data_IF_606828127457
#
_entry.id   IF_606828127457
#
_cell.length_a   1.000
_cell.length_b   1.000
_cell.length_c   1.000
_cell.angle_alpha   90.00
_cell.angle_beta   90.00
_cell.angle_gamma   90.00
#
_symmetry.space_group_name_H-M   'P 1'
#
loop_
_entity.id
_entity.type
_entity.pdbx_description
1 polymer ?
#
# COMPACT_ATOMS: atom_id res chain seq x y z
N UNK A 1 14.22 -12.24 -15.24
CA UNK A 1 13.28 -11.86 -14.25
C UNK A 1 12.75 -11.04 -14.68
N UNK A 2 11.02 -10.93 -14.59
CA UNK A 2 9.97 -10.16 -14.82
C UNK A 2 10.57 -8.87 -13.81
N UNK A 3 10.64 -7.61 -14.76
CA UNK A 3 10.97 -6.77 -13.82
C UNK A 3 9.68 -6.39 -12.92
N UNK A 4 10.13 -6.68 -10.82
CA UNK A 4 9.32 -6.50 -10.01
C UNK A 4 8.35 -5.42 -10.10
N UNK A 5 8.86 -4.24 -11.03
CA UNK A 5 7.82 -2.99 -10.98
C UNK A 5 6.21 -3.01 -11.08
N UNK A 6 5.97 -3.96 -12.00
CA UNK A 6 4.79 -4.53 -12.67
C UNK A 6 3.62 -5.46 -11.60
N UNK A 7 3.79 -5.96 -10.58
CA UNK A 7 3.33 -6.80 -9.63
C UNK A 7 2.24 -6.06 -8.92
N UNK A 8 0.92 -6.66 -9.47
CA UNK A 8 -0.32 -6.34 -8.66
C UNK A 8 0.04 -5.99 -7.50
N UNK A 9 0.74 -6.57 -6.32
CA UNK A 9 0.69 -6.90 -5.33
C UNK A 9 1.60 -5.06 -4.46
N UNK A 10 1.98 -4.69 -5.56
CA UNK A 10 3.07 -2.78 -5.52
C UNK A 10 2.01 -1.99 -5.44
N UNK A 11 0.98 -2.61 -6.44
CA UNK A 11 -0.34 -1.37 -6.61
C UNK A 11 -0.94 -1.44 -5.44
N UNK A 12 -1.59 -2.92 -4.87
CA UNK A 12 -2.02 -2.71 -3.47
C UNK A 12 -1.53 -2.00 -2.11
N UNK A 13 -0.14 -2.20 -2.06
CA UNK A 13 0.29 -1.50 -1.25
C UNK A 13 0.24 0.10 -1.38
N UNK A 14 0.51 0.46 -2.72
CA UNK A 14 0.38 2.16 -2.97
C UNK A 14 -1.01 2.34 -2.80
N UNK A 15 -1.87 1.60 -2.93
CA UNK A 15 -3.19 2.24 -2.66
C UNK A 15 -3.55 1.96 -0.81
N UNK A 16 -2.84 1.35 -0.52
CA UNK A 16 -3.34 1.18 1.20
C UNK A 16 -2.34 2.45 1.47
N UNK A 17 -1.38 2.44 1.21
CA UNK A 17 -0.30 3.46 2.14
C UNK A 17 -1.28 5.02 1.68
N UNK A 18 -1.87 5.41 0.79
CA UNK A 18 -2.32 6.63 0.21
C UNK A 18 -3.99 6.82 1.20
N UNK A 19 -4.42 5.62 1.32
CA UNK A 19 -5.60 5.29 2.19
C UNK A 19 -4.85 5.72 3.34
N UNK A 20 -4.63 5.11 4.13
CA UNK A 20 -3.85 5.32 5.52
C UNK A 20 -3.25 7.05 6.12
N UNK A 21 -2.47 7.38 4.84
CA UNK A 21 -2.17 8.52 4.50
C UNK A 21 -3.30 9.79 4.86
N UNK A 22 -4.57 9.53 3.86
CA UNK A 22 -5.59 10.08 3.73
C UNK A 22 -6.48 9.96 4.97
N UNK A 23 -6.50 9.15 5.64
CA UNK A 23 -6.92 8.29 7.19
C UNK A 23 -5.99 9.15 8.48
N UNK A 24 -5.09 9.55 8.10
CA UNK A 24 -4.25 10.79 8.99
C UNK A 24 -4.56 12.09 8.59
N UNK A 25 -5.41 12.28 8.09
CA UNK A 25 -5.48 13.89 7.76
C UNK A 25 -4.43 14.45 6.50
N UNK A 26 -3.07 13.56 6.28
CA UNK A 26 -2.15 14.39 5.89
C UNK A 26 -1.73 14.46 4.61
N UNK A 27 -1.79 16.01 3.81
CA UNK A 27 -1.13 15.90 2.43
C UNK A 27 -0.03 15.11 2.51
N UNK A 28 0.60 14.49 1.27
CA UNK A 28 1.51 14.33 0.52
C UNK A 28 2.75 14.77 1.18
N UNK A 29 2.76 16.51 0.79
CA UNK A 29 3.95 17.31 1.62
C UNK A 29 4.13 17.27 3.09
N UNK A 30 3.15 17.09 3.48
CA UNK A 30 3.02 16.72 5.34
C UNK A 30 3.71 15.96 5.56
N UNK A 31 2.88 14.82 4.75
CA UNK A 31 4.01 13.34 5.40
C UNK A 31 5.85 13.41 4.84
N UNK A 32 5.48 13.77 4.06
CA UNK A 32 7.14 13.86 3.25
C UNK A 32 7.99 14.56 4.47
N UNK A 33 7.34 15.64 4.38
CA UNK A 33 7.99 16.49 5.98
C UNK A 33 7.84 15.31 7.49
N UNK A 34 6.95 14.75 8.00
CA UNK A 34 6.97 14.37 9.12
C UNK A 34 8.18 13.33 9.11
N UNK A 35 8.38 12.72 7.66
CA UNK A 35 9.15 11.50 7.61
C UNK A 35 11.03 11.94 7.54
N UNK A 36 10.92 13.27 7.47
CA UNK A 36 12.47 14.64 7.06
C UNK A 36 12.89 13.73 5.98
N UNK A 37 11.97 13.95 4.90
CA UNK A 37 12.11 13.60 3.19
C UNK A 37 11.50 14.73 2.25
N UNK A 38 12.45 14.84 1.05
CA UNK A 38 12.47 15.71 0.40
C UNK A 38 10.77 15.70 -0.04
N UNK A 39 10.16 17.62 -0.30
CA UNK A 39 8.80 17.43 -0.42
C UNK A 39 8.14 16.39 -1.24
N UNK A 40 8.90 16.22 -2.49
CA UNK A 40 8.50 14.93 -3.76
C UNK A 40 8.31 13.51 -3.14
N UNK A 41 8.55 13.18 -2.15
CA UNK A 41 9.01 12.27 -1.67
C UNK A 41 7.69 10.91 -1.82
N UNK A 42 6.40 11.23 -0.85
CA UNK A 42 5.59 10.54 -0.85
C UNK A 42 4.48 10.60 -2.58
N UNK A 43 4.85 11.50 -3.42
CA UNK A 43 4.22 11.46 -4.73
C UNK A 43 5.41 10.62 -5.39
N UNK A 44 6.36 10.89 -5.00
CA UNK A 44 7.43 9.63 -6.05
C UNK A 44 6.89 7.70 -5.65
N UNK A 45 6.37 7.90 -3.94
CA UNK A 45 6.16 6.31 -3.68
C UNK A 45 4.73 6.30 -3.99
N UNK A 46 3.84 7.40 -4.06
CA UNK A 46 2.52 6.53 -3.96
C UNK A 46 2.16 6.96 -5.81
N UNK A 47 3.01 7.32 -6.49
CA UNK A 47 3.54 6.98 -8.04
C UNK A 47 3.82 5.79 -8.55
N UNK A 48 4.56 4.78 -6.94
CA UNK A 48 5.22 3.70 -7.46
C UNK A 48 6.92 4.42 -8.53
N UNK A 49 7.13 5.47 -8.35
CA UNK A 49 8.40 5.82 -8.73
C UNK A 49 9.45 5.83 -7.88
N UNK A 50 9.21 5.71 -6.37
CA UNK A 50 10.23 5.50 -5.46
C UNK A 50 9.36 4.13 -4.61
N UNK A 51 10.55 3.35 -4.45
CA UNK A 51 10.04 1.74 -4.07
C UNK A 51 10.59 2.51 -2.19
N UNK A 52 10.03 1.63 -1.12
CA UNK A 52 10.18 2.03 0.37
C UNK A 52 11.09 0.17 0.71
N UNK A 53 12.22 0.55 1.26
CA UNK A 53 12.63 -0.68 1.85
C UNK A 53 11.51 -0.99 3.29
N UNK A 54 12.06 -2.13 3.83
CA UNK A 54 11.11 -2.37 5.27
C UNK A 54 11.51 -1.74 6.73
N UNK A 55 12.75 -0.78 6.71
CA UNK A 55 12.97 0.35 7.33
C UNK A 55 11.85 1.66 7.39
N UNK A 56 11.78 2.22 5.93
CA UNK A 56 11.38 3.37 5.69
C UNK A 56 9.52 3.34 5.45
N UNK A 57 9.24 1.97 5.32
CA UNK A 57 7.80 1.38 5.32
C UNK A 57 7.67 1.64 6.89
N UNK A 58 8.50 1.09 8.04
CA UNK A 58 7.91 1.15 9.29
C UNK A 58 7.86 2.54 9.85
N UNK A 59 9.19 3.63 9.18
CA UNK A 59 8.89 5.21 9.75
C UNK A 59 7.55 5.90 9.14
N UNK A 60 7.19 5.00 7.86
CA UNK A 60 6.05 5.56 7.53
C UNK A 60 4.66 5.22 8.34
N UNK A 61 4.61 4.27 8.52
CA UNK A 61 3.77 3.19 9.69
C UNK A 61 3.75 4.32 11.13
N UNK A 62 4.64 4.77 11.72
CA UNK A 62 4.91 5.61 13.06
C UNK A 62 4.58 6.96 12.71
N UNK A 63 4.61 7.87 11.40
CA UNK A 63 4.29 9.20 10.78
C UNK A 63 2.82 8.87 10.58
N UNK A 64 2.17 8.28 9.92
CA UNK A 64 0.68 7.55 10.08
C UNK A 64 -0.22 7.10 11.20
N UNK A 65 0.67 6.55 12.24
CA UNK A 65 0.06 5.95 13.37
C UNK A 65 -0.59 4.88 13.42
N UNK A 66 0.36 4.13 12.15
CA UNK A 66 -0.35 2.51 12.32
C UNK A 66 0.75 1.92 12.86
N UNK A 67 0.45 0.29 12.81
CA UNK A 67 1.78 -0.87 13.33
C UNK A 67 1.61 -1.26 11.90
N UNK A 68 3.21 -1.71 11.75
CA UNK A 68 3.54 -2.35 10.66
C UNK A 68 3.01 -3.42 10.34
N UNK A 69 2.57 -4.04 11.39
CA UNK A 69 2.24 -5.44 11.67
C UNK A 69 0.63 -5.90 10.84
N UNK A 70 -0.04 -4.33 11.15
CA UNK A 70 -1.20 -4.24 11.05
C UNK A 70 -1.33 -3.89 9.55
N UNK A 71 -0.20 -3.20 9.11
CA UNK A 71 -0.19 -2.49 7.66
C UNK A 71 0.15 -4.25 6.67
N UNK A 72 0.59 -5.00 7.56
CA UNK A 72 1.07 -6.01 6.57
C UNK A 72 -0.45 -7.34 6.78
N UNK A 73 -1.14 -7.46 7.72
CA UNK A 73 -2.17 -7.65 7.83
C UNK A 73 -3.54 -7.47 6.83
N UNK A 74 -3.78 -6.07 6.84
CA UNK A 74 -4.16 -5.35 5.78
C UNK A 74 -4.01 -5.80 4.18
N UNK A 75 -2.41 -5.52 4.09
CA UNK A 75 -2.09 -5.79 2.63
C UNK A 75 -1.98 -7.82 2.19
N UNK A 76 -1.88 -8.46 3.25
CA UNK A 76 -2.30 -9.88 2.77
C UNK A 76 -3.65 -10.13 2.53
N UNK A 77 -4.51 -9.64 3.58
CA UNK A 77 -6.05 -9.70 3.00
C UNK A 77 -6.44 -9.37 1.88
N UNK A 78 -5.99 -7.82 1.71
CA UNK A 78 -6.42 -7.51 0.11
C UNK A 78 -5.63 -8.28 -1.07
N UNK A 79 -4.52 -8.45 -1.26
CA UNK A 79 -4.03 -9.45 -2.03
C UNK A 79 -4.50 -10.73 -2.16
N UNK A 80 -5.23 -11.17 -0.95
CA UNK A 80 -6.61 -12.12 -1.26
C UNK A 80 -7.84 -12.13 -1.69
N UNK A 81 -8.29 -10.72 -1.52
CA UNK A 81 -9.36 -10.53 -1.99
C UNK A 81 -9.41 -10.14 -3.62
N UNK A 82 -8.23 -9.38 -4.02
CA UNK A 82 -7.64 -9.26 -5.37
C UNK A 82 -7.57 -11.00 -6.67
N UNK A 83 -7.22 -11.68 -5.72
CA UNK A 83 -7.27 -13.14 -6.33
C UNK A 83 -8.35 -13.59 -6.45
N UNK A 84 -9.22 -13.61 -5.64
CA UNK A 84 -10.69 -13.79 -5.40
C UNK A 84 -11.70 -13.26 -6.55
N UNK A 85 -11.37 -12.01 -6.63
CA UNK A 85 -12.32 -11.34 -7.94
C UNK A 85 -11.66 -11.36 -9.32
N UNK A 86 -10.46 -12.02 -9.86
CA UNK A 86 -9.89 -12.82 -10.37
C UNK A 86 -10.61 -14.37 -11.09
N UNK A 87 -11.23 -14.46 -9.95
CA UNK A 87 -12.18 -15.92 -10.40
C UNK A 87 -13.38 -15.54 -11.37
N UNK A 88 -13.54 -16.41 -12.39
CA UNK A 88 -14.22 -16.31 -13.35
C UNK A 88 -16.07 -16.28 -12.45
N UNK A 89 -16.91 -15.21 -12.41
CA UNK A 89 -17.95 -15.64 -11.68
C UNK A 89 -19.05 -16.78 -11.74
N UNK A 90 -18.47 -17.85 -13.00
CA UNK A 90 -19.43 -18.99 -13.42
C UNK A 90 -19.02 -20.14 -12.37
N UNK A 91 -18.21 -20.30 -11.27
CA UNK A 91 -17.84 -21.11 -10.40
C UNK A 91 -18.73 -21.18 -9.28
N UNK A 92 -19.85 -20.27 -8.51
CA UNK A 92 -20.22 -20.30 -7.50
C UNK A 92 -21.02 -21.84 -7.41
N UNK A 93 -20.72 -23.00 -6.98
CA UNK A 93 -22.02 -23.81 -7.10
C UNK A 93 -23.18 -23.24 -5.93
N UNK A 94 -24.16 -23.62 -6.98
CA UNK A 94 -25.54 -23.10 -6.15
C UNK A 94 -25.89 -23.23 -4.82
N UNK A 95 -25.57 -22.29 -4.36
CA UNK A 95 -25.90 -22.39 -2.66
C UNK A 95 -27.48 -22.47 -2.37
N UNK A 96 -27.79 -23.33 -2.20
CA UNK A 96 -29.68 -23.99 -1.98
C UNK A 96 -30.06 -22.99 -0.81
#
# INVERSE_FOLDING_TARGET
>A
MPKTIYKPEHAVLLTLLKKHRKAAGMTQVQCSKALGRPQSFMSDVESGTRRLDIVQLRDLCEVLGIGLTELVVEFEKSLWEERQNDIPRQLEPLRN
#
